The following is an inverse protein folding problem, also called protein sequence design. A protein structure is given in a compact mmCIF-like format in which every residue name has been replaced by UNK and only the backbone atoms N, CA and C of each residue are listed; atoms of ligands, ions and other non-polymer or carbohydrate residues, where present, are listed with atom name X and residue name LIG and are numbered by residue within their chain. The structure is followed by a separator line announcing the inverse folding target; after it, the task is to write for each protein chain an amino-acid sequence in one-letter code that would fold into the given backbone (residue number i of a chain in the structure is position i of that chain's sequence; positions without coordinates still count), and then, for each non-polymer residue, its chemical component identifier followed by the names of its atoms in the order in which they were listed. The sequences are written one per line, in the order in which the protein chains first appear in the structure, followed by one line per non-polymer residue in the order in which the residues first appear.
data_IF_668433122794
#
_entry.id   IF_668433122794
#
_cell.length_a   1.000
_cell.length_b   1.000
_cell.length_c   1.000
_cell.angle_alpha   90.00
_cell.angle_beta   90.00
_cell.angle_gamma   90.00
#
_symmetry.space_group_name_H-M   'P 1'
#
loop_
_entity.id
_entity.type
_entity.pdbx_description
1 polymer ?
#
# COMPACT_ATOMS: atom_id res chain seq x y z
N UNK A 1 -48.36 -1.60 5.11
CA UNK A 1 -47.44 -2.01 3.99
C UNK A 1 -46.11 -0.95 4.06
N UNK A 2 -45.16 -1.32 4.68
CA UNK A 2 -44.41 -0.61 4.50
C UNK A 2 -43.13 -1.57 3.95
N UNK A 3 -42.66 -0.84 2.71
CA UNK A 3 -41.73 -1.27 2.05
C UNK A 3 -40.15 -1.23 2.71
N UNK A 4 -39.70 -2.41 3.20
CA UNK A 4 -38.58 -1.81 4.17
C UNK A 4 -37.40 -1.69 3.29
N UNK A 5 -37.08 -0.97 3.09
CA UNK A 5 -35.82 0.14 2.16
C UNK A 5 -34.72 -1.19 2.60
N UNK A 6 -34.34 -2.31 1.73
CA UNK A 6 -33.12 -2.78 1.54
C UNK A 6 -32.09 -2.35 0.77
N UNK A 7 -31.12 -1.52 1.85
CA UNK A 7 -29.76 -1.33 1.21
C UNK A 7 -29.08 -1.88 0.36
N UNK A 8 -28.86 -1.27 -0.80
CA UNK A 8 -28.08 -1.68 -2.04
C UNK A 8 -26.60 -2.82 -1.63
N UNK A 9 -27.12 -4.03 -2.14
CA UNK A 9 -26.16 -5.57 -2.22
C UNK A 9 -24.51 -4.93 -2.34
N UNK A 10 -24.22 -3.63 -2.10
CA UNK A 10 -22.66 -3.23 -2.46
C UNK A 10 -21.88 -2.78 -1.14
N UNK A 11 -22.70 -3.20 -0.07
CA UNK A 11 -21.62 -3.05 1.22
C UNK A 11 -21.15 -4.05 1.96
N UNK A 12 -20.36 -4.70 0.45
CA UNK A 12 -18.80 -5.17 0.44
C UNK A 12 -18.09 -4.50 0.61
N UNK A 13 -17.54 -3.17 1.61
CA UNK A 13 -16.27 -2.44 2.04
C UNK A 13 -15.32 -3.20 1.91
N UNK A 14 -14.98 -3.53 0.87
CA UNK A 14 -13.51 -4.66 0.75
C UNK A 14 -12.22 -3.43 1.02
N UNK A 15 -11.94 -3.67 2.12
CA UNK A 15 -10.28 -2.52 2.35
C UNK A 15 -9.61 -3.60 1.46
N UNK A 16 -9.49 -2.68 0.51
CA UNK A 16 -8.38 -3.07 -0.36
C UNK A 16 -6.96 -2.09 -0.16
N UNK A 17 -6.70 -2.42 0.83
CA UNK A 17 -5.02 -2.22 1.22
C UNK A 17 -4.56 -3.61 0.49
N UNK A 18 -3.69 -2.48 -0.91
CA UNK A 18 -3.39 -3.52 -2.52
C UNK A 18 -3.00 -4.69 -1.59
N UNK A 19 -3.49 -5.71 -2.16
CA UNK A 19 -3.29 -6.97 -1.63
C UNK A 19 -1.75 -7.35 -2.09
N UNK A 20 -1.41 -6.89 -3.25
CA UNK A 20 0.17 -6.78 -3.16
C UNK A 20 0.69 -6.47 -1.44
N UNK A 21 0.49 -5.00 -1.34
CA UNK A 21 0.92 -4.16 -0.30
C UNK A 21 1.11 -5.58 1.22
N UNK A 22 -0.25 -5.93 1.46
CA UNK A 22 -0.23 -6.80 2.46
C UNK A 22 0.15 -7.70 2.17
N UNK A 23 0.34 -8.55 0.83
CA UNK A 23 0.86 -9.65 0.86
C UNK A 23 3.04 -9.57 0.57
N UNK A 24 3.00 -8.33 0.62
CA UNK A 24 4.98 -7.88 0.72
C UNK A 24 4.99 -7.30 2.16
N UNK A 25 3.97 -7.08 2.96
CA UNK A 25 4.08 -6.98 4.68
C UNK A 25 4.08 -8.24 5.13
N UNK A 26 3.03 -9.21 4.41
CA UNK A 26 2.89 -10.36 5.39
C UNK A 26 4.45 -11.76 4.88
N UNK A 27 5.02 -11.52 3.30
CA UNK A 27 5.76 -12.16 3.08
C UNK A 27 7.27 -11.61 3.66
N UNK A 28 7.61 -9.72 3.89
CA UNK A 28 8.42 -9.87 4.84
C UNK A 28 8.41 -10.27 6.43
N UNK A 29 6.99 -10.07 6.97
CA UNK A 29 6.80 -10.57 8.33
C UNK A 29 7.23 -11.82 8.39
N UNK A 30 6.76 -12.86 7.62
CA UNK A 30 7.16 -14.03 7.42
C UNK A 30 8.45 -14.54 7.12
N UNK A 31 9.18 -13.03 6.45
CA UNK A 31 11.12 -13.54 6.52
C UNK A 31 11.19 -13.71 8.10
N UNK A 32 10.37 -12.70 8.75
CA UNK A 32 10.88 -12.31 10.22
C UNK A 32 10.50 -13.51 11.33
N UNK A 33 8.92 -14.40 11.08
CA UNK A 33 8.42 -15.12 11.64
C UNK A 33 8.68 -16.96 11.03
N UNK A 34 9.63 -17.00 10.49
CA UNK A 34 10.11 -18.06 9.73
C UNK A 34 10.75 -18.73 10.31
N UNK A 35 10.96 -18.54 12.05
CA UNK A 35 11.47 -19.49 12.60
C UNK A 35 11.24 -20.58 12.64
N UNK A 36 11.70 -20.98 11.90
CA UNK A 36 12.21 -22.71 11.31
C UNK A 36 13.76 -22.97 12.26
N UNK A 37 13.66 -23.11 13.58
CA UNK A 37 15.20 -23.47 14.19
C UNK A 37 16.01 -23.03 14.74
N UNK A 38 16.04 -21.59 15.65
CA UNK A 38 16.62 -20.54 15.94
C UNK A 38 18.30 -21.10 16.43
N UNK A 39 19.03 -20.82 15.42
CA UNK A 39 20.60 -21.13 15.44
C UNK A 39 20.55 -20.66 16.43
N UNK A 40 20.10 -19.75 17.45
CA UNK A 40 20.82 -19.52 18.71
C UNK A 40 20.41 -20.42 19.91
N UNK A 41 19.32 -21.22 19.72
CA UNK A 41 18.71 -21.90 20.71
C UNK A 41 19.54 -23.42 20.52
N UNK A 42 20.28 -23.51 19.17
CA UNK A 42 21.01 -24.55 19.56
C UNK A 42 22.20 -24.26 20.28
N UNK A 43 23.03 -23.10 19.21
CA UNK A 43 24.18 -22.44 20.02
C UNK A 43 24.07 -22.47 21.87
N UNK A 44 23.06 -22.23 22.19
CA UNK A 44 22.82 -22.11 23.63
C UNK A 44 22.74 -23.35 24.19
N UNK A 45 22.06 -24.41 23.64
CA UNK A 45 22.22 -25.73 23.89
C UNK A 45 23.68 -26.16 23.85
N UNK A 46 24.34 -26.25 22.98
CA UNK A 46 25.83 -26.52 23.04
C UNK A 46 26.42 -25.89 23.96
N UNK A 47 26.25 -24.83 24.04
CA UNK A 47 27.16 -23.77 25.27
C UNK A 47 27.09 -24.23 26.83
N UNK A 48 26.12 -24.93 27.02
CA UNK A 48 25.02 -24.97 28.23
C UNK A 48 25.63 -26.76 28.21
N UNK A 49 25.32 -27.42 26.92
CA UNK A 49 25.85 -29.04 27.18
C UNK A 49 27.61 -28.75 27.62
N UNK A 50 28.47 -28.05 26.93
CA UNK A 50 29.84 -27.73 27.12
C UNK A 50 29.95 -27.78 28.81
N UNK A 51 29.50 -26.90 29.24
CA UNK A 51 29.86 -26.07 30.66
C UNK A 51 29.32 -27.21 31.34
N UNK A 52 28.16 -27.75 31.37
CA UNK A 52 27.42 -29.07 32.11
C UNK A 52 28.62 -30.06 31.92
N UNK A 53 29.07 -30.52 31.02
CA UNK A 53 30.12 -31.64 30.89
C UNK A 53 31.45 -31.47 31.09
N UNK A 54 31.73 -29.86 31.13
CA UNK A 54 33.23 -29.82 32.03
C UNK A 54 32.77 -29.55 33.44
N UNK A 55 31.56 -29.32 34.23
CA UNK A 55 31.41 -29.41 35.84
C UNK A 55 31.34 -30.31 36.20
N UNK A 56 30.12 -31.15 35.33
CA UNK A 56 30.36 -33.19 35.76
C UNK A 56 31.81 -33.57 35.43
N UNK A 57 32.40 -33.10 34.80
CA UNK A 57 33.57 -33.73 34.75
C UNK A 57 34.72 -33.63 35.99
N UNK A 58 34.61 -31.59 36.37
CA UNK A 58 35.34 -31.74 37.74
C UNK A 58 34.57 -32.53 38.79
N UNK A 59 33.13 -32.87 39.13
CA UNK A 59 32.03 -32.99 40.21
C UNK A 59 32.69 -34.78 40.20
N UNK A 60 32.69 -35.51 38.98
CA UNK A 60 33.24 -36.92 39.19
C UNK A 60 35.10 -37.37 39.34
N UNK A 61 36.14 -36.13 39.65
CA UNK A 61 37.10 -35.80 39.45
C UNK A 61 38.04 -37.24 38.91
N UNK A 62 37.31 -36.61 37.18
CA UNK A 62 38.08 -37.34 36.08
C UNK A 62 39.81 -36.72 36.36
N UNK A 63 40.46 -37.58 36.75
CA UNK A 63 42.04 -37.52 36.67
C UNK A 63 42.85 -36.99 35.36
N UNK A 64 43.40 -36.38 35.07
CA UNK A 64 44.51 -35.98 34.07
C UNK A 64 45.41 -37.10 33.21
N UNK A 65 45.19 -38.51 34.51
CA UNK A 65 45.74 -39.74 33.80
C UNK A 65 44.62 -40.84 33.08
N UNK A 66 43.32 -39.88 32.87
CA UNK A 66 42.44 -40.22 31.91
C UNK A 66 42.74 -40.29 30.63
N UNK A 67 42.42 -41.23 29.16
CA UNK A 67 42.80 -41.41 27.88
C UNK A 67 41.94 -39.95 27.42
N UNK A 68 40.80 -39.68 28.14
CA UNK A 68 39.91 -38.90 28.04
C UNK A 68 39.71 -37.29 28.50
N UNK A 69 40.83 -37.37 29.35
CA UNK A 69 40.81 -36.28 30.07
C UNK A 69 40.81 -34.34 29.00
N UNK A 70 41.89 -34.49 28.34
CA UNK A 70 41.89 -33.72 27.10
C UNK A 70 40.52 -33.29 26.39
N UNK A 71 39.48 -33.78 26.15
CA UNK A 71 38.39 -33.78 25.59
C UNK A 71 37.54 -32.85 26.58
N UNK A 72 37.43 -33.32 27.73
CA UNK A 72 36.72 -32.44 28.53
C UNK A 72 36.89 -31.41 29.42
N UNK A 73 38.61 -30.83 28.83
CA UNK A 73 39.49 -30.12 29.85
C UNK A 73 39.75 -28.68 28.70
N UNK A 74 40.08 -29.50 27.39
CA UNK A 74 40.75 -28.67 26.51
C UNK A 74 39.16 -28.78 25.45
N UNK A 75 38.69 -29.54 24.78
CA UNK A 75 37.77 -29.05 23.67
C UNK A 75 36.33 -28.68 24.17
N UNK A 76 35.85 -29.36 25.20
CA UNK A 76 34.76 -28.98 25.31
C UNK A 76 34.61 -27.36 26.19
N UNK A 77 35.59 -26.73 27.01
CA UNK A 77 35.44 -25.76 26.99
C UNK A 77 35.89 -24.72 25.81
N UNK A 78 36.88 -24.83 25.04
CA UNK A 78 37.03 -23.95 23.59
C UNK A 78 35.32 -24.25 22.72
N UNK A 79 35.10 -25.02 22.77
CA UNK A 79 33.75 -25.07 21.76
C UNK A 79 32.55 -24.44 22.58
N UNK A 80 32.99 -24.22 24.40
CA UNK A 80 31.74 -23.79 25.10
C UNK A 80 31.50 -22.08 24.80
N UNK A 81 33.19 -21.74 25.25
CA UNK A 81 33.46 -20.14 24.26
C UNK A 81 33.20 -19.85 23.36
N UNK A 82 33.54 -20.69 22.45
CA UNK A 82 33.13 -19.93 21.07
C UNK A 82 31.65 -20.26 20.97
N UNK A 83 31.28 -20.98 21.23
CA UNK A 83 29.57 -21.26 20.66
C UNK A 83 28.65 -19.64 21.45
N UNK A 84 29.14 -19.59 23.06
CA UNK A 84 28.67 -18.75 23.76
C UNK A 84 29.33 -17.05 23.03
N UNK A 85 30.08 -16.90 22.61
CA UNK A 85 30.62 -16.16 21.77
C UNK A 85 29.73 -15.68 20.61
N UNK A 86 29.40 -16.61 19.89
CA UNK A 86 28.25 -16.50 18.65
C UNK A 86 27.18 -16.37 19.00
N UNK A 87 26.62 -16.82 20.20
CA UNK A 87 25.22 -16.81 20.36
C UNK A 87 25.43 -15.15 21.01
N UNK A 88 26.05 -14.67 21.60
CA UNK A 88 26.06 -12.60 21.72
C UNK A 88 25.95 -12.50 20.71
N UNK A 89 26.68 -12.74 19.61
CA UNK A 89 27.15 -12.08 18.48
C UNK A 89 25.74 -12.22 17.19
N UNK A 90 24.79 -13.29 17.35
CA UNK A 90 23.37 -14.01 16.43
C UNK A 90 22.69 -12.80 17.42
N UNK A 91 22.40 -13.08 18.65
CA UNK A 91 21.38 -11.83 19.74
C UNK A 91 21.54 -10.46 19.55
N UNK A 92 22.87 -10.21 19.13
CA UNK A 92 22.89 -8.53 19.00
C UNK A 92 22.85 -7.84 17.37
N UNK A 93 22.99 -8.71 16.52
CA UNK A 93 23.28 -8.39 15.03
C UNK A 93 22.04 -8.97 14.64
N UNK A 94 21.05 -10.12 15.57
CA UNK A 94 19.85 -10.39 14.73
C UNK A 94 18.76 -9.57 15.54
N UNK A 95 18.96 -8.79 16.24
CA UNK A 95 17.92 -8.11 16.95
C UNK A 95 17.96 -6.71 16.14
N UNK A 96 18.78 -6.33 15.81
CA UNK A 96 19.45 -4.88 14.58
C UNK A 96 18.29 -5.11 13.29
N UNK A 97 18.46 -6.30 12.49
CA UNK A 97 17.75 -6.48 12.16
C UNK A 97 16.39 -6.87 11.38
N UNK A 98 15.90 -7.07 12.78
CA UNK A 98 13.93 -6.87 13.08
C UNK A 98 14.23 -5.93 12.91
N UNK A 99 14.57 -4.98 13.95
CA UNK A 99 14.23 -3.56 14.14
C UNK A 99 14.10 -2.91 13.03
N UNK A 100 15.00 -3.25 12.26
CA UNK A 100 15.38 -2.46 10.82
C UNK A 100 14.46 -2.98 9.58
N UNK A 101 13.79 -3.78 9.89
CA UNK A 101 12.76 -5.06 8.91
C UNK A 101 11.27 -4.07 9.26
N UNK A 102 11.42 -4.35 10.74
CA UNK A 102 9.77 -3.72 11.57
C UNK A 102 9.84 -2.30 11.65
N UNK A 103 10.87 -1.07 11.56
CA UNK A 103 10.74 0.17 11.07
C UNK A 103 10.33 0.35 9.56
N UNK A 104 11.11 -0.57 8.50
CA UNK A 104 10.72 -0.49 7.06
C UNK A 104 9.61 -1.25 6.85
N UNK A 105 8.54 -1.87 7.32
CA UNK A 105 7.61 -2.04 7.24
C UNK A 105 6.31 -0.99 7.60
N UNK A 106 6.65 -0.44 8.80
CA UNK A 106 6.21 0.87 9.35
C UNK A 106 6.03 2.02 8.53
N UNK A 107 6.86 2.61 7.63
CA UNK A 107 7.20 2.99 7.06
C UNK A 107 6.53 2.83 5.73
N UNK A 108 6.06 1.63 5.25
CA UNK A 108 4.68 1.48 4.39
C UNK A 108 4.00 1.31 4.54
N UNK A 109 3.03 1.81 6.50
CA UNK A 109 2.01 1.48 6.38
C UNK A 109 1.37 3.03 6.71
N UNK A 110 0.11 3.54 6.30
CA UNK A 110 0.19 4.93 6.98
C UNK A 110 -0.17 5.44 8.25
N UNK A 111 0.74 6.43 8.06
CA UNK A 111 0.89 6.67 9.65
C UNK A 111 -0.50 7.24 10.02
N UNK A 112 -1.47 7.08 11.42
CA UNK A 112 -2.56 7.30 11.52
C UNK A 112 -2.74 8.52 12.13
N UNK A 113 -1.55 9.49 12.70
CA UNK A 113 -1.78 11.05 12.88
C UNK A 113 -1.70 11.63 11.62
N UNK A 114 -0.81 11.45 10.70
CA UNK A 114 -1.13 12.29 9.19
C UNK A 114 -2.27 11.65 8.30
N UNK A 115 -2.93 10.42 8.37
CA UNK A 115 -3.98 9.97 8.31
C UNK A 115 -5.36 11.02 8.37
N UNK A 116 -4.92 10.74 9.54
CA UNK A 116 -6.07 11.99 10.47
C UNK A 116 -6.20 13.22 9.66
N UNK A 117 -5.33 13.56 9.88
CA UNK A 117 -4.36 15.39 8.84
C UNK A 117 -5.30 15.51 7.74
N UNK A 118 -4.66 14.26 6.84
CA UNK A 118 -5.20 14.27 5.58
C UNK A 118 -6.71 14.12 5.32
N UNK A 119 -7.24 13.64 6.08
CA UNK A 119 -8.65 13.10 5.91
C UNK A 119 -9.56 14.42 5.81
N UNK A 120 -9.14 15.03 6.74
CA UNK A 120 -9.76 16.60 6.68
C UNK A 120 -9.44 17.26 5.37
N UNK A 121 -8.65 17.26 4.26
CA UNK A 121 -8.49 17.78 3.18
C UNK A 121 -9.10 17.24 2.53
N UNK A 122 -8.59 15.71 1.90
CA UNK A 122 -9.18 15.26 1.31
C UNK A 122 -10.86 14.97 1.04
N UNK A 123 -11.89 14.93 2.62
CA UNK A 123 -12.94 15.27 2.69
C UNK A 123 -13.07 16.38 1.87
N UNK A 124 -12.88 16.88 1.60
CA UNK A 124 -13.00 19.21 1.10
C UNK A 124 -13.20 18.12 -0.31
N UNK A 125 -12.90 17.29 -1.07
CA UNK A 125 -13.14 16.55 -2.25
C UNK A 125 -14.23 15.67 -2.85
N UNK A 126 -14.88 15.46 -1.61
CA UNK A 126 -16.11 14.53 -1.37
C UNK A 126 -17.48 15.45 -2.12
N UNK A 127 -18.09 14.90 -2.72
CA UNK A 127 -19.51 15.83 -3.47
C UNK A 127 -19.63 15.51 -5.19
N UNK A 128 -20.37 16.12 -5.45
CA UNK A 128 -20.46 16.09 -6.90
C UNK A 128 -19.83 17.23 -7.82
N UNK A 129 -19.71 16.83 -8.54
CA UNK A 129 -18.58 17.76 -9.48
C UNK A 129 -19.00 17.59 -11.39
N UNK A 130 -18.77 18.73 -11.66
CA UNK A 130 -18.63 18.93 -13.19
C UNK A 130 -17.31 18.55 -13.54
N UNK A 131 -17.77 18.02 -14.74
CA UNK A 131 -16.34 17.72 -15.68
C UNK A 131 -16.88 18.48 -17.12
N UNK A 132 -15.70 19.27 -17.83
CA UNK A 132 -15.82 20.13 -18.36
C UNK A 132 -14.59 19.44 -19.28
N UNK A 133 -14.51 19.03 -20.56
CA UNK A 133 -13.16 18.87 -21.13
C UNK A 133 -13.62 19.11 -23.02
N UNK A 134 -12.18 19.38 -23.48
CA UNK A 134 -12.01 19.58 -25.04
C UNK A 134 -11.09 18.93 -25.67
N UNK A 135 -11.18 18.37 -26.27
CA UNK A 135 -9.77 17.58 -27.62
C UNK A 135 -8.80 18.77 -27.78
N UNK A 136 -7.60 18.53 -28.03
CA UNK A 136 -6.42 19.47 -28.66
C UNK A 136 -6.77 19.60 -30.17
N UNK A 137 -6.98 18.71 -30.67
CA UNK A 137 -6.95 18.26 -32.13
C UNK A 137 -8.82 19.24 -33.13
N UNK A 138 -9.82 18.39 -32.47
CA UNK A 138 -10.93 18.67 -32.66
C UNK A 138 -11.57 20.05 -32.57
N UNK A 139 -11.09 20.56 -30.92
CA UNK A 139 -11.90 21.11 -30.16
C UNK A 139 -13.14 20.49 -29.79
N UNK A 140 -13.93 19.54 -30.47
CA UNK A 140 -14.86 18.95 -29.79
C UNK A 140 -14.91 19.03 -27.95
N UNK A 141 -15.92 19.22 -27.82
CA UNK A 141 -15.95 19.42 -26.32
C UNK A 141 -16.88 17.99 -25.56
N UNK A 142 -16.83 17.76 -24.10
CA UNK A 142 -17.42 16.84 -23.54
C UNK A 142 -18.12 17.32 -22.20
N UNK A 143 -19.11 17.31 -21.56
CA UNK A 143 -19.29 17.95 -20.25
C UNK A 143 -20.11 16.32 -19.58
N UNK A 144 -19.78 16.43 -17.46
CA UNK A 144 -20.21 15.33 -17.22
C UNK A 144 -20.53 15.55 -15.96
N UNK A 145 -21.13 14.95 -15.22
CA UNK A 145 -22.00 14.89 -13.94
C UNK A 145 -21.08 13.72 -12.99
N UNK A 146 -19.95 13.90 -12.36
CA UNK A 146 -19.64 13.06 -11.42
C UNK A 146 -19.54 13.38 -10.28
N UNK A 147 -19.45 12.10 -9.36
CA UNK A 147 -20.29 11.86 -7.88
C UNK A 147 -18.20 11.54 -7.48
N UNK A 148 -17.50 12.27 -6.76
CA UNK A 148 -16.19 12.00 -5.95
C UNK A 148 -16.69 11.57 -4.57
N UNK A 149 -16.65 10.45 -4.22
CA UNK A 149 -16.73 9.66 -2.70
C UNK A 149 -15.13 9.88 -2.44
N UNK A 150 -14.53 10.17 -0.77
CA UNK A 150 -13.28 10.08 -0.14
C UNK A 150 -13.54 9.55 0.97
N UNK A 151 -12.83 7.85 1.21
CA UNK A 151 -12.96 7.89 2.47
C UNK A 151 -11.18 7.01 2.51
N UNK A 152 -10.77 7.11 3.91
CA UNK A 152 -9.41 6.88 4.67
C UNK A 152 -8.68 7.33 3.53
N UNK A 153 -8.63 8.67 3.17
CA UNK A 153 -7.17 9.11 1.59
C UNK A 153 -7.70 8.26 0.74
N UNK A 154 -8.37 7.24 0.28
CA UNK A 154 -9.17 6.72 -0.88
C UNK A 154 -9.97 7.69 -1.69
N UNK A 155 -9.79 7.70 -2.76
CA UNK A 155 -10.70 8.46 -3.63
C UNK A 155 -11.31 8.21 -4.67
N UNK A 156 -12.94 7.70 -4.91
CA UNK A 156 -13.52 6.72 -6.26
C UNK A 156 -14.38 8.16 -6.78
N UNK A 157 -14.34 7.73 -7.68
CA UNK A 157 -14.93 8.61 -8.72
C UNK A 157 -15.79 7.94 -9.65
N UNK A 158 -17.39 8.02 -9.88
CA UNK A 158 -18.41 7.58 -10.76
C UNK A 158 -18.87 8.85 -11.22
N UNK A 159 -19.45 8.55 -12.97
CA UNK A 159 -20.19 9.55 -13.17
C UNK A 159 -20.90 9.19 -14.78
N UNK A 160 -21.47 10.39 -15.43
CA UNK A 160 -21.63 10.58 -16.66
C UNK A 160 -21.05 11.61 -17.33
N UNK A 161 -21.00 11.23 -18.97
CA UNK A 161 -20.03 12.17 -20.07
C UNK A 161 -21.29 12.14 -21.11
N UNK A 162 -21.74 13.45 -21.37
CA UNK A 162 -22.71 13.73 -22.58
C UNK A 162 -21.66 14.49 -23.46
N UNK A 163 -21.59 14.11 -24.81
CA UNK A 163 -20.95 15.10 -25.79
C UNK A 163 -21.68 16.34 -25.97
N UNK A 164 -21.11 17.16 -26.77
CA UNK A 164 -21.63 18.52 -27.45
C UNK A 164 -22.85 18.64 -27.68
N UNK A 165 -23.30 17.24 -28.74
CA UNK A 165 -24.44 16.34 -29.25
C UNK A 165 -25.38 16.73 -27.92
N UNK A 166 -25.50 16.37 -26.98
CA UNK A 166 -26.45 16.34 -25.75
C UNK A 166 -26.21 14.97 -25.44
N UNK A 167 -25.88 14.31 -26.55
CA UNK A 167 -25.64 12.14 -26.22
C UNK A 167 -25.09 12.00 -24.78
N UNK A 168 -25.40 11.05 -24.67
CA UNK A 168 -24.39 10.49 -23.27
C UNK A 168 -23.31 9.24 -24.30
N UNK A 169 -22.10 10.06 -24.04
CA UNK A 169 -20.86 8.72 -24.43
C UNK A 169 -20.75 8.00 -23.86
N UNK A 170 -20.67 8.03 -22.19
CA UNK A 170 -20.66 6.44 -21.20
C UNK A 170 -20.53 7.19 -20.12
N UNK A 171 -20.24 6.30 -19.54
CA UNK A 171 -20.27 5.81 -17.67
C UNK A 171 -18.27 5.96 -17.30
N UNK A 172 -18.36 7.03 -16.56
CA UNK A 172 -16.51 7.24 -16.12
C UNK A 172 -17.06 6.06 -14.65
N UNK A 173 -15.90 4.91 -14.23
CA UNK A 173 -15.60 4.76 -13.45
C UNK A 173 -13.80 5.05 -13.38
N UNK A 174 -13.44 5.99 -11.61
CA UNK A 174 -12.16 5.81 -11.66
C UNK A 174 -11.31 4.18 -10.99
N UNK A 175 -10.22 3.97 -12.14
CA UNK A 175 -9.69 2.58 -11.60
C UNK A 175 -8.37 3.40 -10.33
N UNK A 176 -8.11 4.65 -10.30
CA UNK A 176 -7.33 4.81 -9.72
C UNK A 176 -7.59 6.40 -9.31
N UNK A 177 -7.48 6.76 -8.68
CA UNK A 177 -7.60 8.65 -7.96
C UNK A 177 -6.45 8.86 -6.98
N UNK A 178 -5.76 9.86 -6.95
CA UNK A 178 -4.94 9.93 -5.86
C UNK A 178 -5.09 11.97 -5.67
N UNK A 179 -5.13 12.26 -4.48
CA UNK A 179 -4.65 13.98 -4.26
C UNK A 179 -3.13 14.21 -3.39
N UNK A 180 -2.63 15.10 -3.89
CA UNK A 180 -1.56 15.32 -3.17
C UNK A 180 -1.73 16.67 -1.95
N UNK A 181 -2.02 16.22 -1.03
CA UNK A 181 -1.84 17.54 -0.22
C UNK A 181 -0.90 19.26 -0.29
N UNK A 182 0.49 18.71 -0.68
CA UNK A 182 1.40 19.40 -0.47
C UNK A 182 1.08 20.37 -2.05
N UNK A 183 1.19 19.72 -2.87
CA UNK A 183 1.21 20.59 -3.94
C UNK A 183 0.11 20.64 -4.68
N UNK A 184 -0.74 20.05 -4.14
CA UNK A 184 -2.91 20.30 -4.76
C UNK A 184 -2.75 19.79 -5.93
N UNK A 185 -1.82 18.72 -6.14
CA UNK A 185 -1.92 17.84 -7.59
C UNK A 185 -2.98 17.05 -7.72
N UNK A 186 -4.02 16.78 -8.33
CA UNK A 186 -5.29 15.78 -8.44
C UNK A 186 -4.98 14.67 -10.04
N UNK A 187 -4.99 13.69 -9.55
CA UNK A 187 -4.43 12.32 -10.49
C UNK A 187 -5.61 11.67 -10.58
N UNK A 188 -6.09 11.17 -11.47
CA UNK A 188 -7.28 10.29 -11.63
C UNK A 188 -7.25 9.45 -13.12
N UNK A 189 -7.33 8.19 -12.96
CA UNK A 189 -6.99 7.29 -14.17
C UNK A 189 -8.80 6.64 -14.07
N UNK A 190 -9.22 6.21 -15.43
CA UNK A 190 -11.05 5.85 -15.61
C UNK A 190 -10.52 5.31 -16.64
N UNK A 191 -11.20 4.21 -16.82
CA UNK A 191 -12.01 3.73 -17.77
C UNK A 191 -13.11 4.35 -18.49
N UNK A 192 -13.68 4.99 -20.06
CA UNK A 192 -15.09 4.78 -19.86
C UNK A 192 -15.23 4.08 -20.94
N UNK A 193 -16.40 3.25 -20.71
CA UNK A 193 -16.62 2.78 -22.21
C UNK A 193 -18.36 3.33 -23.00
N UNK A 194 -17.68 4.13 -23.94
CA UNK A 194 -18.81 4.83 -24.79
C UNK A 194 -18.95 4.00 -26.34
N UNK A 195 -19.87 4.55 -26.66
CA UNK A 195 -20.70 4.51 -28.14
C UNK A 195 -19.68 5.58 -28.95
N UNK A 196 -18.58 5.33 -29.60
CA UNK A 196 -18.16 6.62 -30.45
C UNK A 196 -19.03 6.95 -31.88
N UNK A 197 -18.85 7.48 -32.28
CA UNK A 197 -19.82 8.70 -33.36
C UNK A 197 -19.95 7.84 -34.52
N UNK A 198 -19.58 6.44 -34.98
CA UNK A 198 -20.04 5.19 -35.41
C UNK A 198 -20.56 3.96 -35.40
N UNK A 199 -21.24 4.50 -33.89
CA UNK A 199 -21.94 3.63 -33.35
C UNK A 199 -21.09 2.26 -32.99
N UNK A 200 -20.03 2.32 -32.70
CA UNK A 200 -19.17 0.94 -32.31
C UNK A 200 -18.81 1.22 -30.49
N UNK A 201 -18.71 0.60 -29.79
CA UNK A 201 -18.55 0.30 -28.61
C UNK A 201 -16.96 0.41 -28.44
N UNK A 202 -16.35 1.10 -28.17
CA UNK A 202 -15.11 1.94 -27.82
C UNK A 202 -14.82 2.16 -26.04
N UNK A 203 -13.82 1.02 -25.30
CA UNK A 203 -13.25 1.41 -24.28
C UNK A 203 -11.95 1.55 -24.16
N UNK A 204 -11.35 3.06 -23.47
CA UNK A 204 -10.89 3.25 -23.32
C UNK A 204 -10.49 3.60 -21.93
N UNK A 205 -8.55 3.73 -21.72
CA UNK A 205 -8.55 3.96 -20.04
C UNK A 205 -7.76 5.46 -20.97
N UNK A 206 -8.52 6.27 -19.96
CA UNK A 206 -7.78 7.90 -19.84
C UNK A 206 -6.80 8.05 -18.46
N UNK A 207 -6.24 9.03 -18.65
CA UNK A 207 -5.48 9.59 -17.26
C UNK A 207 -5.85 11.12 -17.31
N UNK A 208 -6.39 11.39 -16.46
CA UNK A 208 -6.41 13.42 -16.01
C UNK A 208 -5.43 13.59 -14.87
N UNK A 209 -4.47 14.85 -15.00
CA UNK A 209 -3.44 14.88 -14.23
C UNK A 209 -4.33 16.96 -13.92
N UNK A 210 -4.44 17.40 -12.91
CA UNK A 210 -4.36 18.71 -12.51
C UNK A 210 -4.14 19.43 -11.28
N UNK A 211 -4.37 20.56 -11.41
CA UNK A 211 -3.81 21.09 -10.65
C UNK A 211 -5.84 21.82 -9.71
N UNK A 212 -5.46 21.09 -8.10
CA UNK A 212 -6.65 21.55 -6.93
C UNK A 212 -6.52 23.11 -6.89
N UNK A 213 -7.42 23.72 -7.54
CA UNK A 213 -7.58 25.29 -7.16
C UNK A 213 -8.93 26.06 -6.56
N UNK A 214 -8.95 27.01 -5.70
CA UNK A 214 -10.05 27.95 -5.34
C UNK A 214 -9.89 27.27 -3.71
N UNK A 215 -11.48 27.91 -3.14
CA UNK A 215 -11.74 27.79 -1.59
C UNK A 215 -12.86 27.17 -1.58
N UNK A 216 -13.13 26.32 -0.93
CA UNK A 216 -14.66 25.66 -0.20
C UNK A 216 -16.02 26.90 -0.30
N UNK A 217 -16.40 26.75 -0.64
CA UNK A 217 -17.20 25.77 -1.97
C UNK A 217 -16.26 25.59 -3.28
N UNK A 218 -16.10 26.13 -4.05
CA UNK A 218 -15.80 26.54 -5.43
C UNK A 218 -15.01 25.92 -5.78
N UNK A 219 -14.31 24.34 -5.51
CA UNK A 219 -13.17 23.74 -5.50
C UNK A 219 -12.87 23.61 -7.42
N UNK A 220 -11.52 24.05 -8.11
CA UNK A 220 -11.88 24.12 -9.24
C UNK A 220 -10.20 23.26 -9.82
N UNK A 221 -10.28 21.85 -10.58
CA UNK A 221 -9.04 21.49 -10.94
C UNK A 221 -9.18 21.23 -12.18
N UNK A 222 -8.24 22.30 -12.71
CA UNK A 222 -7.56 22.17 -14.48
C UNK A 222 -6.51 21.12 -14.59
N UNK A 223 -6.37 20.98 -15.62
CA UNK A 223 -5.36 20.08 -16.76
C UNK A 223 -5.36 19.11 -17.59
N UNK A 224 -4.44 18.84 -17.93
CA UNK A 224 -4.68 17.86 -19.03
C UNK A 224 -5.13 16.46 -19.04
N UNK A 225 -5.66 15.81 -20.01
CA UNK A 225 -6.17 14.43 -19.86
C UNK A 225 -5.64 13.51 -21.63
N UNK A 226 -4.94 12.64 -21.32
CA UNK A 226 -4.65 11.50 -22.54
C UNK A 226 -4.88 10.31 -22.26
N UNK A 227 -5.26 9.78 -23.74
CA UNK A 227 -5.21 8.02 -23.98
C UNK A 227 -4.52 7.45 -23.23
N UNK A 228 -4.41 6.62 -22.46
CA UNK A 228 -3.51 5.45 -21.82
C UNK A 228 -3.52 4.25 -22.81
N UNK A 229 -4.89 4.27 -23.46
CA UNK A 229 -4.85 3.17 -24.42
C UNK A 229 -5.60 3.70 -26.02
N UNK A 230 -4.98 3.27 -27.25
CA UNK A 230 -5.59 3.65 -28.42
C UNK A 230 -5.25 4.98 -28.57
N UNK A 231 -5.61 5.72 -29.72
CA UNK A 231 -4.54 6.80 -30.69
C UNK A 231 -4.51 8.09 -29.42
N UNK A 232 -3.16 8.37 -29.58
CA UNK A 232 -2.89 9.50 -29.14
C UNK A 232 -3.78 10.90 -29.36
N UNK A 233 -4.38 10.85 -28.02
CA UNK A 233 -5.78 11.64 -28.06
C UNK A 233 -5.17 12.12 -27.04
N UNK A 234 -5.29 13.60 -26.61
CA UNK A 234 -4.95 14.53 -25.74
C UNK A 234 -6.17 15.64 -25.62
N UNK A 235 -6.27 16.52 -24.25
CA UNK A 235 -6.86 17.65 -24.63
C UNK A 235 -6.86 18.17 -23.08
N UNK A 236 -7.39 19.35 -22.52
CA UNK A 236 -8.13 19.59 -21.34
C UNK A 236 -9.02 19.57 -20.77
N UNK A 237 -9.06 19.57 -19.62
CA UNK A 237 -10.33 19.00 -18.73
C UNK A 237 -10.36 19.96 -17.41
N UNK A 238 -11.39 20.32 -16.83
CA UNK A 238 -11.75 21.13 -16.32
C UNK A 238 -12.75 20.73 -15.08
N UNK A 239 -12.76 20.09 -13.82
CA UNK A 239 -13.62 19.41 -12.48
C UNK A 239 -14.01 20.87 -12.12
N UNK A 240 -15.17 21.03 -11.92
CA UNK A 240 -16.10 22.37 -10.80
C UNK A 240 -16.96 21.47 -9.74
N UNK A 241 -16.34 21.94 -8.58
CA UNK A 241 -17.19 21.24 -7.23
C UNK A 241 -18.38 21.70 -7.39
N UNK A 242 -19.61 21.21 -7.43
CA UNK A 242 -21.17 21.84 -7.13
C UNK A 242 -21.29 21.74 -5.52
N UNK A 243 -21.94 22.96 -5.52
CA UNK A 243 -22.32 23.53 -4.20
C UNK A 243 -23.43 22.36 -4.00
N UNK A 244 -23.74 21.39 -2.74
CA UNK A 244 -24.73 20.54 -2.19
C UNK A 244 -26.03 21.07 -1.15
#
# INVERSE_FOLDING_TARGET
METHDRPPADVEVMFEIRERDLRYCRDRLASVDGARFQATDLILAITTLGAGGVLGALASGTSTSSPYWWLFFIVLPMLAAAALVAYVLFKYFGENERVVIAKEVLRILPNPIEAASANSEYSKLSGRWTLESATSISGKRSSGDLLLYVRQAHIAIAGTITGESGKQLGEIYSRFASYDPPTHRFVFIYGYSAINDNGQLDASECAFSGIVSGGSPTLIVRGNWFHLTGPSVAGTATLTKRET
#
